data_IF_866850798207
#
_entry.id   IF_866850798207
#
_cell.length_a   1.000
_cell.length_b   1.000
_cell.length_c   1.000
_cell.angle_alpha   90.00
_cell.angle_beta   90.00
_cell.angle_gamma   90.00
#
_symmetry.space_group_name_H-M   'P 1'
#
loop_
_entity.id
_entity.type
_entity.pdbx_description
1 polymer ?
#
# COMPACT_ATOMS: atom_id res chain seq x y z
N UNK A 1 25.66 1.36 50.74
CA UNK A 1 25.82 0.55 50.28
C UNK A 1 24.07 -0.41 50.77
N UNK A 2 23.47 -0.13 49.64
CA UNK A 2 21.93 -1.32 50.13
C UNK A 2 22.03 -1.81 49.01
N UNK A 3 22.06 -2.97 48.88
CA UNK A 3 22.02 -3.84 47.41
C UNK A 3 20.65 -4.27 47.22
N UNK A 4 19.68 -4.27 45.88
CA UNK A 4 18.85 -4.47 45.96
C UNK A 4 19.30 -5.31 44.45
N UNK A 5 18.52 -6.96 44.18
CA UNK A 5 18.93 -7.45 43.40
C UNK A 5 17.49 -7.35 42.49
N UNK A 6 18.36 -7.80 41.04
CA UNK A 6 18.35 -7.66 39.93
C UNK A 6 17.11 -8.81 39.25
N UNK A 7 15.33 -8.58 39.02
CA UNK A 7 14.47 -9.38 38.80
C UNK A 7 15.26 -9.57 37.03
N UNK A 8 15.71 -11.29 37.16
CA UNK A 8 15.48 -11.78 35.92
C UNK A 8 13.76 -12.09 35.54
N UNK A 9 13.45 -11.32 34.20
CA UNK A 9 12.40 -11.73 33.07
C UNK A 9 12.56 -13.01 32.50
N UNK A 10 12.22 -14.08 32.66
CA UNK A 10 12.13 -15.60 32.03
C UNK A 10 11.15 -15.55 31.71
N UNK A 11 10.79 -15.44 29.86
CA UNK A 11 9.63 -15.71 29.31
C UNK A 11 10.04 -16.82 28.40
N UNK A 12 9.44 -17.66 28.51
CA UNK A 12 9.50 -19.16 27.50
C UNK A 12 8.12 -18.86 26.46
N UNK A 13 8.52 -19.09 25.14
CA UNK A 13 8.15 -20.33 24.10
C UNK A 13 6.17 -20.44 23.92
N UNK A 14 5.80 -19.63 23.07
CA UNK A 14 4.91 -20.02 22.50
C UNK A 14 5.05 -19.44 20.62
N UNK A 15 6.02 -19.26 19.77
CA UNK A 15 6.00 -19.15 18.67
C UNK A 15 5.55 -20.74 17.58
N UNK A 16 4.66 -21.43 17.30
CA UNK A 16 4.73 -22.67 15.95
C UNK A 16 3.28 -22.81 16.30
N UNK A 17 1.84 -22.59 15.64
CA UNK A 17 1.04 -23.12 15.48
C UNK A 17 0.22 -22.76 14.01
N UNK A 18 1.15 -23.20 12.96
CA UNK A 18 0.93 -22.93 11.49
C UNK A 18 1.47 -23.82 10.78
N UNK A 19 1.31 -25.13 10.89
CA UNK A 19 1.78 -26.18 9.82
C UNK A 19 1.42 -27.70 10.73
N UNK A 20 0.53 -27.76 9.77
CA UNK A 20 -0.42 -29.24 9.66
C UNK A 20 -0.74 -29.73 8.37
N UNK A 21 0.35 -30.53 7.96
CA UNK A 21 0.33 -31.19 6.45
C UNK A 21 0.64 -32.89 7.46
N UNK A 22 -0.60 -33.76 6.81
CA UNK A 22 -0.76 -34.68 7.33
C UNK A 22 -0.18 -35.92 6.35
N UNK A 23 0.79 -37.13 6.98
CA UNK A 23 1.15 -37.88 5.80
C UNK A 23 0.32 -39.14 5.63
N UNK A 24 -0.38 -39.28 4.36
CA UNK A 24 -1.06 -41.10 4.40
C UNK A 24 0.19 -41.81 3.70
N UNK A 25 0.85 -42.62 4.41
CA UNK A 25 1.80 -43.90 3.68
C UNK A 25 0.69 -44.85 3.36
N UNK A 26 1.08 -44.96 2.25
CA UNK A 26 0.46 -46.65 0.93
C UNK A 26 1.89 -47.50 0.55
N UNK A 27 2.10 -48.06 1.10
CA UNK A 27 3.59 -49.15 0.37
C UNK A 27 3.04 -49.83 -0.87
N UNK A 28 4.47 -49.54 -1.80
CA UNK A 28 4.49 -51.03 -2.56
C UNK A 28 3.59 -50.98 -4.03
N UNK A 29 5.07 -50.53 -4.99
CA UNK A 29 5.37 -51.60 -6.15
C UNK A 29 6.24 -51.15 -7.11
N UNK A 30 7.42 -51.79 -7.40
CA UNK A 30 8.43 -51.60 -8.18
C UNK A 30 8.06 -50.81 -9.55
N UNK A 31 10.01 -50.05 -9.53
CA UNK A 31 10.54 -50.12 -11.07
C UNK A 31 11.94 -48.85 -10.76
N UNK A 32 12.98 -49.71 -11.01
CA UNK A 32 14.15 -49.06 -11.33
C UNK A 32 14.54 -48.19 -12.16
N UNK A 33 14.70 -47.01 -12.49
CA UNK A 33 15.96 -46.75 -13.13
C UNK A 33 16.55 -45.26 -12.92
N UNK A 34 17.52 -44.92 -12.72
CA UNK A 34 18.47 -44.03 -12.31
C UNK A 34 18.53 -43.07 -13.87
N UNK A 35 18.39 -41.59 -13.77
CA UNK A 35 19.41 -41.26 -14.78
C UNK A 35 19.50 -39.44 -14.11
N UNK A 36 20.74 -38.81 -14.34
CA UNK A 36 20.74 -37.50 -13.78
C UNK A 36 20.56 -36.59 -13.87
N UNK A 37 20.45 -35.52 -12.98
CA UNK A 37 20.92 -33.82 -13.26
C UNK A 37 19.92 -32.68 -13.80
N UNK A 38 20.00 -32.27 -12.72
CA UNK A 38 20.36 -30.34 -13.23
C UNK A 38 18.49 -29.83 -12.95
N UNK A 39 18.40 -28.94 -12.06
CA UNK A 39 17.16 -27.90 -12.18
C UNK A 39 17.19 -26.79 -12.71
N UNK A 40 16.44 -26.56 -14.03
CA UNK A 40 16.27 -25.61 -14.81
C UNK A 40 15.18 -24.79 -13.93
N UNK A 41 14.60 -23.74 -13.75
CA UNK A 41 14.10 -22.97 -13.27
C UNK A 41 14.19 -22.23 -13.82
N UNK A 42 12.89 -21.37 -14.38
CA UNK A 42 11.98 -20.55 -14.78
C UNK A 42 11.86 -19.43 -14.52
N UNK A 43 13.07 -18.49 -14.37
CA UNK A 43 13.23 -17.26 -13.78
C UNK A 43 11.98 -16.87 -14.60
N UNK A 44 10.95 -15.84 -14.23
CA UNK A 44 9.94 -15.36 -14.64
C UNK A 44 10.10 -13.45 -14.56
N UNK A 45 11.02 -12.92 -14.91
CA UNK A 45 11.71 -11.61 -14.43
C UNK A 45 11.46 -11.35 -16.02
N UNK A 46 10.64 -10.43 -16.43
CA UNK A 46 10.33 -9.82 -17.77
C UNK A 46 9.29 -9.06 -17.59
N UNK A 47 9.03 -8.13 -17.28
CA UNK A 47 8.15 -6.93 -17.19
C UNK A 47 9.68 -6.02 -17.90
N UNK A 48 8.58 -5.99 -19.02
CA UNK A 48 9.28 -5.27 -20.34
C UNK A 48 9.49 -3.63 -20.11
N UNK A 49 10.63 -2.98 -19.24
CA UNK A 49 11.02 -2.03 -18.85
C UNK A 49 11.85 -1.50 -20.22
N UNK A 50 11.36 -1.34 -21.26
CA UNK A 50 12.09 -0.94 -22.69
C UNK A 50 11.49 0.67 -22.93
N UNK A 51 12.32 1.68 -22.18
CA UNK A 51 12.83 2.68 -22.93
C UNK A 51 12.92 2.41 -24.45
N UNK A 52 11.48 3.19 -25.27
CA UNK A 52 11.96 3.75 -26.43
C UNK A 52 13.35 4.67 -26.81
N UNK A 53 14.11 3.94 -27.22
CA UNK A 53 15.09 4.70 -27.71
C UNK A 53 14.90 5.45 -29.05
N UNK A 54 13.85 6.21 -28.64
CA UNK A 54 14.06 7.91 -29.85
C UNK A 54 15.52 7.95 -30.67
N UNK A 55 15.47 7.09 -31.72
CA UNK A 55 16.81 7.34 -32.36
C UNK A 55 16.42 9.13 -32.81
N UNK A 56 17.31 9.67 -32.34
CA UNK A 56 16.88 11.35 -33.13
C UNK A 56 17.35 11.44 -34.55
N UNK A 57 16.25 11.10 -35.67
CA UNK A 57 16.44 11.03 -37.61
C UNK A 57 17.36 12.25 -37.30
N UNK A 58 18.24 12.36 -38.10
CA UNK A 58 19.25 13.34 -38.20
C UNK A 58 18.69 14.26 -39.53
N UNK A 59 17.38 15.29 -39.72
CA UNK A 59 16.96 15.88 -40.36
C UNK A 59 17.66 17.15 -40.56
N UNK A 60 18.36 17.66 -41.43
CA UNK A 60 19.29 18.70 -42.47
C UNK A 60 18.30 19.97 -40.93
N UNK A 61 19.66 20.90 -40.85
CA UNK A 61 19.61 22.82 -40.19
C UNK A 61 18.50 23.28 -40.55
N UNK A 62 17.64 23.20 -41.77
CA UNK A 62 17.09 24.20 -42.49
C UNK A 62 15.41 23.51 -41.86
N UNK A 63 15.40 22.59 -41.29
CA UNK A 63 13.73 22.24 -40.79
C UNK A 63 13.25 22.24 -39.58
N UNK A 64 14.69 23.58 -38.72
CA UNK A 64 14.28 23.62 -37.45
C UNK A 64 13.28 24.88 -37.12
N UNK A 65 12.88 25.18 -38.26
CA UNK A 65 11.30 26.56 -37.48
C UNK A 65 10.50 26.35 -37.88
N UNK A 66 9.90 25.32 -38.10
CA UNK A 66 8.53 25.10 -37.82
C UNK A 66 7.61 24.98 -36.48
N UNK A 67 7.01 25.73 -35.66
CA UNK A 67 7.07 25.45 -34.31
C UNK A 67 5.58 23.87 -34.08
N UNK A 68 5.35 24.04 -35.26
CA UNK A 68 4.17 22.88 -35.00
C UNK A 68 5.09 21.53 -34.98
N UNK A 69 5.89 21.26 -35.84
CA UNK A 69 6.99 20.38 -35.85
C UNK A 69 7.77 20.34 -34.49
N UNK A 70 8.19 21.48 -33.73
CA UNK A 70 9.02 21.98 -32.31
C UNK A 70 8.10 20.90 -31.58
N UNK A 71 6.86 21.35 -31.79
CA UNK A 71 5.94 20.86 -30.36
C UNK A 71 5.54 19.53 -30.73
N UNK A 72 4.97 19.03 -31.87
CA UNK A 72 4.64 17.37 -31.88
C UNK A 72 5.95 16.66 -31.52
N UNK A 73 7.33 17.11 -31.60
CA UNK A 73 8.59 16.41 -31.67
C UNK A 73 8.61 16.85 -29.99
N UNK A 74 8.15 17.96 -29.28
CA UNK A 74 8.06 17.86 -28.14
C UNK A 74 7.44 16.74 -27.36
N UNK A 75 5.83 16.80 -27.56
CA UNK A 75 4.76 16.34 -26.39
C UNK A 75 5.47 14.72 -26.99
N UNK A 76 5.79 14.55 -28.08
CA UNK A 76 5.89 12.51 -28.39
C UNK A 76 7.01 11.97 -27.91
N UNK A 77 7.39 13.27 -27.20
CA UNK A 77 8.76 12.77 -26.12
C UNK A 77 8.44 12.07 -25.17
N UNK A 78 7.09 12.12 -24.53
CA UNK A 78 6.53 11.81 -23.09
C UNK A 78 5.69 10.69 -23.62
N UNK A 79 5.81 9.56 -22.80
CA UNK A 79 5.34 8.00 -23.08
C UNK A 79 3.86 8.50 -22.22
N UNK A 80 2.84 8.30 -23.13
CA UNK A 80 0.96 8.07 -22.41
C UNK A 80 1.18 7.14 -21.51
N UNK A 81 0.28 7.79 -20.24
CA UNK A 81 0.58 6.92 -19.28
C UNK A 81 -0.90 5.55 -19.30
N UNK A 82 -0.29 4.54 -18.61
CA UNK A 82 -1.43 3.64 -18.47
C UNK A 82 -2.35 4.03 -17.37
N UNK A 83 -3.67 3.32 -17.23
CA UNK A 83 -4.15 3.61 -16.07
C UNK A 83 -3.80 3.38 -14.67
N UNK A 84 -2.84 2.51 -14.71
CA UNK A 84 -1.76 2.48 -13.67
C UNK A 84 -1.31 3.64 -12.76
N UNK A 85 -0.75 3.98 -14.36
CA UNK A 85 0.55 5.31 -13.96
C UNK A 85 -0.23 6.16 -13.48
N UNK A 86 -1.48 6.92 -14.18
CA UNK A 86 -2.68 7.87 -13.53
C UNK A 86 -3.27 7.51 -12.07
N UNK A 87 -3.54 6.63 -11.79
CA UNK A 87 -3.56 6.57 -10.28
C UNK A 87 -2.48 6.52 -9.90
N UNK A 88 -1.36 6.12 -9.79
CA UNK A 88 -0.29 6.02 -8.86
C UNK A 88 0.10 7.71 -9.04
N UNK A 89 -0.07 8.66 -10.11
CA UNK A 89 0.08 9.82 -10.19
C UNK A 89 -1.00 10.70 -9.41
N UNK A 90 -2.30 10.14 -9.72
CA UNK A 90 -2.93 10.92 -8.57
C UNK A 90 -2.63 10.70 -7.10
N UNK A 91 -2.52 9.54 -6.69
CA UNK A 91 -2.24 9.52 -5.14
C UNK A 91 -1.17 10.13 -4.60
N UNK A 92 -0.04 10.59 -5.38
CA UNK A 92 0.95 11.29 -5.07
C UNK A 92 0.38 12.78 -4.92
N UNK A 93 -0.35 13.36 -5.77
CA UNK A 93 -0.64 14.82 -6.14
C UNK A 93 -1.55 14.73 -5.04
N UNK A 94 -2.67 13.99 -4.77
CA UNK A 94 -3.48 14.05 -3.29
C UNK A 94 -2.82 13.68 -1.90
N UNK A 95 -2.49 13.28 -1.95
CA UNK A 95 -1.14 12.61 -0.88
C UNK A 95 -0.06 13.93 -0.33
N UNK A 96 0.63 14.84 -1.31
CA UNK A 96 0.91 16.49 -1.38
C UNK A 96 0.03 17.26 -1.33
N UNK A 97 -1.25 17.09 -1.35
CA UNK A 97 -2.17 18.02 -1.12
C UNK A 97 -2.53 17.81 0.37
N UNK A 98 -2.65 16.79 0.90
CA UNK A 98 -3.15 16.47 2.47
C UNK A 98 -1.84 16.93 2.69
N UNK A 99 -0.72 16.76 2.62
CA UNK A 99 0.69 17.25 3.36
C UNK A 99 0.28 18.50 3.51
N UNK A 100 -0.03 19.35 2.65
CA UNK A 100 0.16 20.97 2.34
C UNK A 100 -0.57 21.32 3.59
N UNK A 101 -2.31 20.96 3.38
CA UNK A 101 -3.04 20.93 3.89
C UNK A 101 -3.06 21.12 5.32
N UNK A 102 -2.44 19.58 5.87
CA UNK A 102 -1.83 19.73 7.60
C UNK A 102 -0.40 20.62 7.89
N UNK A 103 0.07 20.84 6.88
CA UNK A 103 1.28 21.84 7.37
C UNK A 103 0.77 23.17 7.88
N UNK A 104 -0.12 23.87 6.67
CA UNK A 104 -0.81 24.89 6.80
C UNK A 104 -1.81 25.18 8.52
N UNK A 105 -2.56 24.09 8.41
CA UNK A 105 -3.05 23.70 9.49
C UNK A 105 -2.18 24.20 10.58
N UNK A 106 -1.04 23.83 10.93
CA UNK A 106 -0.20 23.69 12.36
C UNK A 106 0.26 25.30 11.93
N UNK A 107 0.15 25.54 10.79
CA UNK A 107 0.83 27.15 11.09
C UNK A 107 -0.38 28.09 11.52
N UNK A 108 -1.61 28.03 10.90
CA UNK A 108 -2.77 28.60 11.18
C UNK A 108 -2.59 28.51 12.91
N UNK A 109 -2.66 27.26 13.24
CA UNK A 109 -2.53 27.41 15.18
C UNK A 109 -1.87 27.76 15.74
N UNK A 110 -0.36 27.58 15.39
CA UNK A 110 1.14 27.61 16.15
C UNK A 110 1.69 29.36 15.93
N UNK A 111 1.22 29.99 14.60
CA UNK A 111 1.97 31.18 13.66
C UNK A 111 3.18 30.88 13.28
N UNK A 112 3.44 29.79 13.26
CA UNK A 112 5.18 29.29 13.04
C UNK A 112 5.22 27.94 11.93
N UNK A 113 5.91 27.43 10.90
CA UNK A 113 6.05 26.45 9.99
C UNK A 113 6.35 25.14 10.63
N UNK A 114 5.27 24.39 10.59
CA UNK A 114 5.12 22.92 11.33
C UNK A 114 6.97 22.31 10.90
N UNK A 115 7.18 21.48 12.02
CA UNK A 115 8.02 20.88 12.52
C UNK A 115 7.92 19.80 11.42
N UNK A 116 8.64 18.94 10.66
CA UNK A 116 8.76 17.32 10.38
C UNK A 116 8.01 16.49 11.21
N UNK A 117 8.70 16.63 12.53
CA UNK A 117 7.72 15.31 13.10
C UNK A 117 6.30 15.93 13.66
N UNK A 118 6.56 16.43 13.72
CA UNK A 118 5.16 17.29 13.64
C UNK A 118 3.86 17.36 12.93
N UNK A 119 4.61 17.30 11.95
CA UNK A 119 3.70 16.94 10.51
C UNK A 119 3.40 15.06 10.77
N UNK A 120 4.34 14.43 11.03
CA UNK A 120 4.61 12.84 10.78
C UNK A 120 3.57 12.66 12.16
N UNK A 121 3.46 12.71 13.11
CA UNK A 121 2.69 12.84 14.66
C UNK A 121 1.08 13.39 14.19
N UNK A 122 0.99 14.39 13.44
CA UNK A 122 -0.29 14.92 12.83
C UNK A 122 -1.07 13.58 12.04
N UNK A 123 -0.10 13.02 11.04
CA UNK A 123 -0.44 12.04 10.44
C UNK A 123 -0.96 10.74 11.18
N UNK A 124 0.03 10.58 11.63
CA UNK A 124 -0.78 8.93 12.86
C UNK A 124 -1.68 9.34 13.37
N UNK A 125 -1.78 10.45 13.90
CA UNK A 125 -3.31 10.95 15.38
C UNK A 125 -4.39 10.95 13.93
N UNK A 126 -4.59 11.16 12.46
CA UNK A 126 -5.04 11.34 11.74
C UNK A 126 -5.62 9.70 11.22
N UNK A 127 -4.56 8.59 11.33
CA UNK A 127 -4.87 7.40 10.87
C UNK A 127 -5.65 6.66 12.24
N UNK A 128 -4.83 7.19 13.36
CA UNK A 128 -5.72 6.48 14.76
C UNK A 128 -7.44 7.03 14.82
N UNK A 129 -7.52 8.02 14.07
CA UNK A 129 -9.44 8.70 14.04
C UNK A 129 -9.95 8.08 13.07
N UNK A 130 -9.21 7.43 12.42
CA UNK A 130 -9.62 6.69 10.83
C UNK A 130 -10.05 5.23 11.27
N UNK A 131 -9.88 4.59 12.67
CA UNK A 131 -9.86 3.50 13.02
C UNK A 131 -10.51 2.73 13.00
N UNK A 132 -12.19 3.88 13.51
CA UNK A 132 -14.00 3.31 13.24
C UNK A 132 -13.54 2.77 11.34
N UNK A 133 -13.39 4.08 10.55
CA UNK A 133 -13.78 3.27 9.07
C UNK A 133 -12.74 2.19 8.61
N UNK A 134 -11.87 2.17 9.30
CA UNK A 134 -10.94 0.75 9.11
C UNK A 134 -11.53 -0.90 9.63
N UNK A 135 -11.83 -0.47 10.73
CA UNK A 135 -13.14 -0.91 11.05
C UNK A 135 -14.33 -1.61 10.74
N UNK A 136 -15.52 -0.79 10.20
CA UNK A 136 -16.32 -1.14 9.45
C UNK A 136 -16.02 -1.52 7.82
N UNK A 137 -14.79 -1.04 7.65
CA UNK A 137 -14.31 -1.31 6.25
C UNK A 137 -13.87 -2.73 5.83
N UNK A 138 -13.20 -3.22 6.86
CA UNK A 138 -13.05 -5.13 7.40
C UNK A 138 -13.86 -5.62 7.97
N UNK A 139 -14.87 -5.32 8.28
CA UNK A 139 -16.35 -6.10 8.21
C UNK A 139 -16.45 -6.67 7.02
N UNK A 140 -16.96 -5.40 6.37
CA UNK A 140 -17.66 -5.43 4.96
C UNK A 140 -16.65 -6.40 3.88
N UNK A 141 -15.40 -6.43 4.45
CA UNK A 141 -14.66 -7.18 3.24
C UNK A 141 -14.14 -8.24 4.14
N UNK A 142 -15.00 -9.04 5.26
CA UNK A 142 -14.92 -10.25 5.90
C UNK A 142 -13.30 -10.53 6.33
N UNK A 143 -12.91 -9.56 6.60
CA UNK A 143 -11.53 -9.59 7.54
C UNK A 143 -11.50 -9.49 8.77
N UNK A 144 -10.35 -9.71 9.48
CA UNK A 144 -10.53 -9.96 10.99
C UNK A 144 -10.19 -8.73 11.83
N UNK A 145 -11.18 -8.51 12.96
CA UNK A 145 -10.81 -7.29 13.67
C UNK A 145 -9.44 -7.15 13.83
N UNK A 146 -9.21 -5.93 14.20
CA UNK A 146 -7.84 -5.11 14.97
C UNK A 146 -6.59 -5.44 14.28
N UNK A 147 -6.84 -5.03 13.03
CA UNK A 147 -5.50 -5.44 11.81
C UNK A 147 -4.38 -4.32 12.29
N UNK A 148 -2.94 -4.82 12.44
CA UNK A 148 -1.83 -4.01 12.64
C UNK A 148 -1.92 -3.21 11.15
N UNK A 149 -1.19 -1.75 11.30
CA UNK A 149 -1.16 -0.89 10.96
C UNK A 149 0.02 -1.43 9.47
N UNK A 150 0.64 -2.26 9.88
CA UNK A 150 1.28 -2.91 8.84
C UNK A 150 0.42 -4.09 7.72
N UNK A 151 -0.31 -4.61 8.44
CA UNK A 151 -1.33 -5.43 7.72
C UNK A 151 -2.45 -4.36 6.97
N UNK A 152 -2.96 -3.45 7.75
CA UNK A 152 -3.73 -2.30 7.00
C UNK A 152 -3.02 -1.79 5.21
N UNK A 153 -1.41 -1.92 6.04
CA UNK A 153 -0.92 -0.95 4.68
C UNK A 153 -0.54 -2.39 3.02
N UNK A 154 -0.68 -3.28 3.71
CA UNK A 154 0.14 -4.26 2.85
C UNK A 154 -1.31 -5.52 2.25
N UNK A 155 -1.89 -5.19 2.78
CA UNK A 155 -3.25 -6.30 2.60
C UNK A 155 -4.06 -5.94 1.08
N UNK A 156 -3.79 -6.21 0.33
CA UNK A 156 -3.98 -6.09 -0.98
C UNK A 156 -5.85 -6.09 -1.16
N UNK A 157 -6.80 -6.68 -0.65
CA UNK A 157 -8.41 -6.34 -0.95
C UNK A 157 -8.54 -5.34 -0.25
N UNK A 158 -7.77 -4.81 1.05
CA UNK A 158 -8.10 -3.66 1.73
C UNK A 158 -7.66 -2.70 0.89
N UNK A 159 -6.13 -2.32 0.50
CA UNK A 159 -5.54 -1.16 -0.23
C UNK A 159 -6.77 -1.30 -2.10
N UNK A 160 -7.38 -2.70 -2.66
CA UNK A 160 -8.06 -2.50 -3.55
C UNK A 160 -9.21 -1.63 -3.25
N UNK A 161 -10.09 -1.89 -2.11
CA UNK A 161 -10.98 -1.24 -1.88
C UNK A 161 -10.72 0.12 -1.40
N UNK A 162 -9.88 0.56 -0.92
CA UNK A 162 -9.31 1.83 -0.52
C UNK A 162 -8.80 2.77 -1.90
N UNK A 163 -8.14 1.90 -2.66
CA UNK A 163 -7.45 2.83 -3.93
C UNK A 163 -8.46 2.73 -5.09
N UNK A 164 -9.52 2.07 -4.93
CA UNK A 164 -10.40 1.62 -6.14
C UNK A 164 -11.58 3.04 -5.81
N UNK A 165 -12.38 3.00 -7.01
CA UNK A 165 -13.90 3.44 -6.61
C UNK A 165 -14.65 2.61 -5.84
N UNK A 166 -14.80 2.94 -4.66
CA UNK A 166 -15.42 3.13 -3.31
C UNK A 166 -17.20 2.65 -3.93
N UNK A 167 -18.21 1.40 -4.19
CA UNK A 167 -19.01 1.10 -4.78
C UNK A 167 -20.19 1.97 -3.87
N UNK A 168 -21.50 2.64 -4.42
CA UNK A 168 -22.41 3.10 -3.29
C UNK A 168 -22.54 2.37 -2.57
N UNK A 169 -23.05 1.28 -2.98
CA UNK A 169 -23.43 0.02 -1.56
C UNK A 169 -22.78 0.14 -0.70
N UNK A 170 -21.63 0.04 -0.70
CA UNK A 170 -20.54 0.05 0.10
C UNK A 170 -20.96 0.82 1.38
N UNK A 171 -20.31 2.30 0.49
CA UNK A 171 -20.30 3.74 1.13
C UNK A 171 -21.88 3.85 1.98
N UNK A 172 -23.08 2.93 1.73
CA UNK A 172 -24.54 3.06 2.41
C UNK A 172 -24.23 2.33 3.52
N UNK A 173 -24.07 1.05 3.32
CA UNK A 173 -23.48 0.61 4.42
C UNK A 173 -22.27 0.50 5.81
N UNK A 174 -21.76 1.29 5.30
CA UNK A 174 -20.30 2.01 6.13
C UNK A 174 -20.78 2.99 6.76
N UNK A 175 -21.85 3.87 5.96
CA UNK A 175 -22.35 5.14 7.06
C UNK A 175 -23.16 4.27 7.83
N UNK A 176 -24.04 3.28 7.88
CA UNK A 176 -24.83 2.76 8.78
C UNK A 176 -24.16 2.18 9.94
N UNK A 177 -23.14 1.33 9.51
CA UNK A 177 -22.31 0.98 10.42
C UNK A 177 -21.96 2.13 11.44
N UNK A 178 -21.54 3.12 10.52
CA UNK A 178 -20.37 4.28 11.63
C UNK A 178 -21.74 5.25 12.64
N UNK A 179 -22.69 5.20 12.50
CA UNK A 179 -23.83 5.46 12.93
C UNK A 179 -24.49 5.12 14.26
N UNK A 180 -24.37 3.60 13.64
CA UNK A 180 -24.52 3.10 14.78
C UNK A 180 -23.30 2.79 16.07
N UNK A 181 -22.24 2.97 15.88
CA UNK A 181 -21.39 3.26 16.31
C UNK A 181 -21.15 4.59 17.54
N UNK A 182 -21.65 5.27 16.85
CA UNK A 182 -21.64 6.24 17.43
C UNK A 182 -22.94 6.90 18.33
N UNK A 183 -24.03 6.18 17.64
CA UNK A 183 -24.88 5.75 18.73
C UNK A 183 -24.70 5.24 19.88
N UNK A 184 -24.06 3.91 20.40
CA UNK A 184 -23.76 3.24 21.24
C UNK A 184 -22.93 3.72 22.42
N UNK A 185 -21.90 4.82 21.90
CA UNK A 185 -20.61 5.47 22.74
C UNK A 185 -21.87 6.67 23.41
N UNK A 186 -22.58 7.09 22.63
CA UNK A 186 -23.45 8.45 23.46
C UNK A 186 -24.21 7.81 24.59
N UNK A 187 -24.76 6.57 24.53
CA UNK A 187 -25.65 6.10 25.44
C UNK A 187 -25.74 5.56 26.69
N UNK A 188 -23.90 5.74 26.45
CA UNK A 188 -23.18 4.82 27.46
C UNK A 188 -22.05 6.37 28.92
N UNK A 189 -22.45 7.07 28.28
CA UNK A 189 -22.02 8.38 29.28
C UNK A 189 -22.66 9.45 29.79
#
# INVERSE_FOLDING_TARGET
MAGVRPATINETSSESAWESTTPIDKEGDASDTNTADGPASPDASNDDDEEPEWEPETESVEVLDDPVRMYLREIGRVRLLTSADERSLARKIEGGKHLEGLRQEFEELEGRPARPWEIAAGLLKRMVNADSLVKSLSDQLGLPANLTVSQITDHKKLRDAIDAEVSVDMLAAMAEDLNEYQEMYTNRS
#
